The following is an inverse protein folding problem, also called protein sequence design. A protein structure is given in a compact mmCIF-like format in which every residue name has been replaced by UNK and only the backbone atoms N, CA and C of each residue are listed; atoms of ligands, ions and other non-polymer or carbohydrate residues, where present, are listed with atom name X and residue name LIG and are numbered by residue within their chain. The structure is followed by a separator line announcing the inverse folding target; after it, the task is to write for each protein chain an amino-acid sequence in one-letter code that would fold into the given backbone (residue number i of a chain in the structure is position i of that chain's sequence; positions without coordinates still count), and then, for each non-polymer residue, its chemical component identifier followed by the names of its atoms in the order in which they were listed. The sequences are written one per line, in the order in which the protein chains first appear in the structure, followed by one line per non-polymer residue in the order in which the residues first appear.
data_IF_330327880805
#
_entry.id   IF_330327880805
#
_cell.length_a   1.000
_cell.length_b   1.000
_cell.length_c   1.000
_cell.angle_alpha   90.00
_cell.angle_beta   90.00
_cell.angle_gamma   90.00
#
_symmetry.space_group_name_H-M   'P 1'
#
loop_
_entity.id
_entity.type
_entity.pdbx_description
1 polymer ?
#
# COMPACT_ATOMS: atom_id res chain seq x y z
N UNK A 1 3.64 -8.08 -11.52
CA UNK A 1 3.87 -8.63 -9.89
C UNK A 1 4.08 -10.25 -10.11
N UNK A 2 2.66 -11.25 -10.18
CA UNK A 2 2.89 -12.35 -10.47
C UNK A 2 4.11 -13.19 -11.03
N UNK A 3 4.47 -13.21 -12.66
CA UNK A 3 5.39 -13.45 -13.09
C UNK A 3 6.71 -12.99 -12.07
N UNK A 4 7.17 -12.08 -11.67
CA UNK A 4 8.40 -11.65 -10.95
C UNK A 4 8.51 -12.52 -9.36
N UNK A 5 7.35 -13.03 -9.07
CA UNK A 5 6.84 -13.55 -7.67
C UNK A 5 7.46 -15.43 -7.83
N UNK A 6 6.61 -15.70 -8.82
CA UNK A 6 7.38 -17.13 -9.21
C UNK A 6 8.56 -17.26 -9.79
N UNK A 7 9.01 -16.35 -10.81
CA UNK A 7 10.52 -16.39 -11.34
C UNK A 7 11.53 -16.33 -10.88
N UNK A 8 11.34 -15.10 -9.91
CA UNK A 8 12.64 -14.18 -9.36
C UNK A 8 12.82 -14.32 -8.13
N UNK A 9 11.41 -14.84 -7.64
CA UNK A 9 11.45 -15.36 -6.20
C UNK A 9 10.88 -13.49 -5.00
N UNK A 10 10.32 -12.55 -5.75
CA UNK A 10 9.91 -11.21 -4.90
C UNK A 10 8.99 -11.65 -4.31
N UNK A 11 8.79 -11.39 -2.92
CA UNK A 11 8.05 -11.42 -1.64
C UNK A 11 7.59 -10.32 -1.89
N UNK A 12 6.04 -10.46 -2.66
CA UNK A 12 5.29 -9.52 -3.05
C UNK A 12 3.89 -9.69 -3.66
N UNK A 13 3.08 -9.03 -2.52
CA UNK A 13 1.58 -8.84 -2.14
C UNK A 13 1.03 -7.63 -2.54
N UNK A 14 -0.58 -7.85 -3.41
CA UNK A 14 -1.02 -6.35 -3.67
C UNK A 14 -2.25 -6.68 -3.20
N UNK A 15 -3.21 -5.68 -2.30
CA UNK A 15 -4.56 -6.08 -2.09
C UNK A 15 -5.20 -4.32 -2.65
N UNK A 16 -6.67 -5.00 -2.67
CA UNK A 16 -7.72 -3.51 -2.61
C UNK A 16 -7.32 -2.44 -1.80
N UNK A 17 -7.63 -1.35 -1.53
CA UNK A 17 -7.67 -0.15 -0.62
C UNK A 17 -9.49 -0.85 0.08
N UNK A 18 -8.87 -1.22 1.15
CA UNK A 18 -10.55 -0.93 2.16
C UNK A 18 -11.44 0.44 1.56
N UNK A 19 -12.66 -0.05 1.58
CA UNK A 19 -13.65 0.80 1.50
C UNK A 19 -14.00 1.28 0.09
N UNK A 20 -14.90 2.39 0.20
CA UNK A 20 -15.21 3.72 -1.42
C UNK A 20 -14.88 4.88 -0.97
N UNK A 21 -15.12 5.26 -1.76
CA UNK A 21 -14.92 6.88 -1.73
C UNK A 21 -14.19 7.41 -0.65
N UNK A 22 -14.99 8.84 0.69
CA UNK A 22 -14.22 9.38 1.50
C UNK A 22 -13.67 8.09 2.36
N UNK A 23 -14.38 6.79 2.74
CA UNK A 23 -14.35 5.83 3.94
C UNK A 23 -12.44 5.26 3.51
N UNK A 24 -12.84 5.30 2.29
CA UNK A 24 -11.04 4.84 1.50
C UNK A 24 -9.99 5.50 1.55
N UNK A 25 -10.19 7.08 1.83
CA UNK A 25 -8.76 8.07 1.92
C UNK A 25 -8.87 7.55 3.30
N UNK A 26 -9.80 7.42 4.37
CA UNK A 26 -9.46 7.85 5.19
C UNK A 26 -8.72 6.84 6.02
N UNK A 27 -9.67 5.85 5.24
CA UNK A 27 -8.86 4.31 6.27
C UNK A 27 -7.07 3.72 5.61
N UNK A 28 -6.96 4.40 4.14
CA UNK A 28 -5.77 4.23 3.51
C UNK A 28 -4.51 5.74 4.66
N UNK A 29 -5.16 7.05 4.99
CA UNK A 29 -4.82 7.47 6.29
C UNK A 29 -4.19 7.39 7.37
N UNK A 30 -5.39 6.34 7.55
CA UNK A 30 -4.71 5.55 9.08
C UNK A 30 -4.11 4.68 9.08
N UNK A 31 -3.82 3.85 7.95
CA UNK A 31 -2.75 2.96 7.35
C UNK A 31 -1.33 3.16 7.92
N UNK A 32 -1.97 4.41 6.83
CA UNK A 32 -0.33 4.94 6.73
C UNK A 32 0.24 5.65 7.94
N UNK A 33 -0.76 6.59 8.81
CA UNK A 33 0.12 6.73 10.26
C UNK A 33 0.21 5.63 11.14
N UNK A 34 -0.41 4.46 11.04
CA UNK A 34 0.19 3.07 11.80
C UNK A 34 1.30 2.69 11.44
N UNK A 35 1.93 2.77 10.03
CA UNK A 35 2.57 2.21 9.50
C UNK A 35 3.49 2.71 9.44
N UNK A 36 3.71 4.24 9.35
CA UNK A 36 5.02 5.50 9.26
C UNK A 36 4.78 6.05 7.63
N UNK A 37 4.24 5.03 7.21
CA UNK A 37 4.15 5.15 5.22
C UNK A 37 3.28 6.21 5.11
N UNK A 38 3.62 6.78 3.68
CA UNK A 38 2.76 8.08 2.60
C UNK A 38 1.55 7.45 1.93
N UNK A 39 0.65 7.89 2.09
CA UNK A 39 -0.50 7.99 0.80
C UNK A 39 -0.57 8.74 -0.52
N UNK A 40 -0.36 7.68 -2.08
CA UNK A 40 -0.07 8.27 -2.80
C UNK A 40 -1.20 8.07 -3.58
N UNK A 41 -1.40 9.43 -4.23
CA UNK A 41 -2.89 9.74 -4.82
C UNK A 41 -3.48 11.01 -5.24
N UNK A 42 -3.80 10.98 -6.24
CA UNK A 42 -4.40 12.24 -7.17
C UNK A 42 -5.17 13.71 -6.69
N UNK A 43 -5.67 13.17 -6.18
CA UNK A 43 -6.29 14.74 -5.21
C UNK A 43 -5.47 16.11 -5.06
N UNK A 44 -4.42 15.99 -4.53
CA UNK A 44 -3.30 17.17 -4.73
C UNK A 44 -2.49 17.14 -5.54
N UNK A 45 -1.50 16.02 -6.16
CA UNK A 45 -0.56 16.12 -6.78
C UNK A 45 0.83 16.26 -6.01
N UNK A 46 0.50 16.20 -4.79
CA UNK A 46 1.58 16.41 -4.03
C UNK A 46 3.10 15.22 -3.45
N UNK A 47 2.28 13.74 -4.65
CA UNK A 47 3.50 13.06 -4.16
C UNK A 47 2.63 12.16 -5.51
N UNK A 48 3.71 12.28 -6.77
CA UNK A 48 3.43 11.24 -7.95
C UNK A 48 4.08 10.15 -7.57
N UNK A 49 3.82 8.80 -8.20
CA UNK A 49 4.04 7.39 -7.63
C UNK A 49 5.58 7.32 -8.01
N UNK A 50 5.86 7.94 -9.38
CA UNK A 50 7.31 8.07 -9.97
C UNK A 50 8.54 8.80 -9.07
N UNK A 51 7.80 9.18 -8.11
CA UNK A 51 9.12 9.75 -6.98
C UNK A 51 9.55 8.96 -5.96
N UNK A 52 8.77 7.99 -5.84
CA UNK A 52 8.66 7.25 -4.24
C UNK A 52 10.37 6.66 -4.11
N UNK A 53 9.92 7.20 -2.40
CA UNK A 53 11.28 6.95 -1.79
C UNK A 53 11.11 5.72 -1.02
N UNK A 54 12.00 5.13 -0.73
CA UNK A 54 12.21 3.73 0.28
C UNK A 54 11.57 4.35 1.75
N UNK A 55 11.99 5.49 2.11
CA UNK A 55 11.56 6.41 3.33
C UNK A 55 10.02 6.62 3.10
N UNK A 56 9.42 6.69 2.30
CA UNK A 56 7.85 6.84 1.92
C UNK A 56 7.32 5.70 2.13
N UNK A 57 7.68 4.18 2.37
CA UNK A 57 7.47 3.22 2.61
C UNK A 57 6.75 2.92 3.82
N UNK A 58 5.48 2.67 4.07
CA UNK A 58 5.52 1.78 5.88
C UNK A 58 6.06 0.75 6.02
N UNK A 59 6.04 0.49 7.07
CA UNK A 59 6.83 -1.02 7.49
C UNK A 59 5.48 -1.21 8.76
N UNK A 60 5.93 -2.58 9.03
CA UNK A 60 4.81 -3.69 10.04
C UNK A 60 6.01 -4.85 10.04
N UNK A 61 5.96 -5.44 11.98
CA UNK A 61 6.31 -6.08 11.93
C UNK A 61 5.79 -7.64 11.63
N UNK A 62 4.79 -7.65 10.87
CA UNK A 62 4.17 -8.80 10.36
C UNK A 62 2.86 -8.30 9.31
N UNK A 63 2.30 -9.33 8.37
CA UNK A 63 1.18 -8.86 7.49
C UNK A 63 0.59 -10.28 7.12
N UNK A 64 -0.42 -10.46 7.25
CA UNK A 64 -1.06 -11.75 7.05
C UNK A 64 -2.54 -11.62 6.52
N UNK A 65 -2.23 -12.15 4.67
CA UNK A 65 -3.41 -11.76 3.92
C UNK A 65 -4.22 -13.53 3.37
N UNK A 66 -5.51 -12.98 3.38
CA UNK A 66 -6.31 -14.65 3.14
C UNK A 66 -7.09 -13.90 1.74
N UNK A 67 -8.32 -15.17 1.34
CA UNK A 67 -8.99 -14.75 0.13
C UNK A 67 -9.66 -13.39 0.58
N UNK A 68 -10.21 -13.22 1.59
CA UNK A 68 -11.02 -12.39 2.09
C UNK A 68 -10.60 -11.26 2.84
N UNK A 69 -9.59 -11.48 3.36
CA UNK A 69 -9.37 -10.32 4.56
C UNK A 69 -7.74 -10.08 4.31
N UNK A 70 -7.09 -8.74 5.07
CA UNK A 70 -5.52 -8.28 4.77
C UNK A 70 -5.37 -7.71 6.40
#
# INVERSE_FOLDING_TARGET
MVLNRLKVGLQVVAVKAPGFGDNRKNTLADMAIATGGKVFGDEANLLKIEDVQISDLGEAEEVSITKDDT
#
